data_IF_965672061906
#
_entry.id   IF_965672061906
#
_cell.length_a   1.000
_cell.length_b   1.000
_cell.length_c   1.000
_cell.angle_alpha   90.00
_cell.angle_beta   90.00
_cell.angle_gamma   90.00
#
_symmetry.space_group_name_H-M   'P 1'
#
loop_
_entity.id
_entity.type
_entity.pdbx_description
1 polymer ?
#
# COMPACT_ATOMS: atom_id res chain seq x y z
N UNK A 1 -41.01 39.15 3.59
CA UNK A 1 -40.78 38.30 4.78
C UNK A 1 -41.61 37.20 5.56
N UNK A 2 -41.85 36.26 4.29
CA UNK A 2 -42.86 34.92 4.90
C UNK A 2 -41.82 33.30 4.40
N UNK A 3 -41.82 32.72 5.57
CA UNK A 3 -41.28 31.17 5.27
C UNK A 3 -42.01 30.71 5.51
N UNK A 4 -43.19 29.96 4.67
CA UNK A 4 -43.95 28.51 5.08
C UNK A 4 -43.05 27.82 6.08
N UNK A 5 -43.80 27.08 6.83
CA UNK A 5 -43.34 25.94 7.76
C UNK A 5 -44.03 24.38 7.10
N UNK A 6 -42.99 24.20 6.31
CA UNK A 6 -44.12 23.06 6.04
C UNK A 6 -43.09 21.59 6.69
N UNK A 7 -44.07 21.36 7.98
CA UNK A 7 -44.39 20.62 8.82
C UNK A 7 -44.09 19.07 7.74
N UNK A 8 -43.31 17.98 7.94
CA UNK A 8 -43.49 16.80 6.93
C UNK A 8 -42.76 15.70 7.90
N UNK A 9 -43.36 15.22 8.70
CA UNK A 9 -42.46 13.85 9.65
C UNK A 9 -41.68 13.00 8.52
N UNK A 10 -40.58 13.20 9.05
CA UNK A 10 -39.33 12.21 8.87
C UNK A 10 -39.70 10.94 9.31
N UNK A 11 -40.65 10.36 8.63
CA UNK A 11 -40.73 9.12 8.73
C UNK A 11 -39.61 8.02 8.58
N UNK A 12 -38.64 7.80 9.25
CA UNK A 12 -37.96 6.81 9.07
C UNK A 12 -37.95 5.48 7.98
N UNK A 13 -37.62 5.80 6.85
CA UNK A 13 -37.86 4.95 6.15
C UNK A 13 -37.23 3.69 6.74
N UNK A 14 -37.70 3.17 7.17
CA UNK A 14 -37.40 1.13 7.12
C UNK A 14 -37.24 1.14 5.85
N UNK A 15 -36.20 0.95 5.39
CA UNK A 15 -35.90 -0.08 3.85
C UNK A 15 -35.78 -1.57 4.71
N UNK A 16 -36.90 -1.77 5.02
CA UNK A 16 -37.30 -3.26 5.22
C UNK A 16 -35.59 -4.19 4.41
N UNK A 17 -35.04 -4.70 4.52
CA UNK A 17 -33.56 -5.60 3.79
C UNK A 17 -34.41 -6.32 2.51
N UNK A 18 -34.41 -5.78 1.43
CA UNK A 18 -35.24 -6.59 0.26
C UNK A 18 -34.63 -8.22 0.11
N UNK A 19 -35.20 -8.83 -0.49
CA UNK A 19 -34.82 -10.42 -0.35
C UNK A 19 -34.39 -10.58 -1.55
N UNK A 20 -33.55 -9.19 -2.20
CA UNK A 20 -32.56 -9.87 -3.30
C UNK A 20 -31.47 -9.09 -2.79
N UNK A 21 -31.11 -9.15 -2.35
CA UNK A 21 -29.65 -9.39 -1.83
C UNK A 21 -28.69 -10.51 -2.13
N UNK A 22 -28.73 -10.47 -3.54
CA UNK A 22 -28.51 -11.86 -4.04
C UNK A 22 -27.01 -11.22 -3.32
N UNK A 23 -26.43 -12.65 -2.68
CA UNK A 23 -25.23 -12.85 -2.41
C UNK A 23 -24.49 -13.90 -3.83
N UNK A 24 -24.84 -13.15 -4.43
CA UNK A 24 -23.65 -14.03 -5.54
C UNK A 24 -22.48 -13.66 -5.99
N UNK A 25 -21.40 -14.45 -5.65
CA UNK A 25 -19.97 -14.21 -5.34
C UNK A 25 -19.64 -13.75 -6.41
N UNK A 26 -19.03 -12.74 -7.06
CA UNK A 26 -18.77 -12.50 -8.04
C UNK A 26 -17.12 -12.94 -8.68
N UNK A 27 -17.37 -13.49 -9.61
CA UNK A 27 -15.82 -14.62 -9.89
C UNK A 27 -14.47 -13.47 -10.68
N UNK A 28 -13.37 -13.69 -10.78
CA UNK A 28 -12.90 -12.85 -11.69
C UNK A 28 -13.04 -12.74 -13.16
N UNK A 29 -13.97 -14.05 -13.39
CA UNK A 29 -14.24 -14.11 -14.93
C UNK A 29 -15.29 -13.15 -15.26
N UNK A 30 -16.54 -12.74 -14.03
CA UNK A 30 -17.72 -11.80 -14.31
C UNK A 30 -17.06 -10.82 -14.62
N UNK A 31 -16.13 -10.23 -14.01
CA UNK A 31 -15.16 -8.58 -14.35
C UNK A 31 -14.94 -8.58 -15.42
N UNK A 32 -13.67 -9.73 -16.01
CA UNK A 32 -13.55 -10.05 -16.88
C UNK A 32 -14.18 -10.00 -18.39
N UNK A 33 -15.53 -10.73 -18.22
CA UNK A 33 -16.72 -10.79 -19.06
C UNK A 33 -17.77 -9.60 -19.04
N UNK A 34 -17.52 -8.91 -18.08
CA UNK A 34 -18.35 -7.24 -18.17
C UNK A 34 -18.24 -6.90 -19.24
N UNK A 35 -19.41 -6.13 -19.77
CA UNK A 35 -19.34 -5.04 -20.57
C UNK A 35 -19.91 -3.69 -19.86
N UNK A 36 -18.40 -2.98 -19.94
CA UNK A 36 -18.72 -1.76 -19.61
C UNK A 36 -19.53 -0.46 -20.52
N UNK A 37 -20.42 -0.09 -19.99
CA UNK A 37 -21.59 1.07 -20.23
C UNK A 37 -21.59 2.39 -20.84
N UNK A 38 -20.79 2.63 -19.34
CA UNK A 38 -20.04 4.48 -19.17
C UNK A 38 -20.10 4.63 -17.92
N UNK A 39 -19.99 5.33 -17.41
CA UNK A 39 -19.58 6.60 -16.12
C UNK A 39 -21.37 7.00 -16.32
N UNK A 40 -21.47 6.99 -14.72
CA UNK A 40 -22.71 7.36 -14.01
C UNK A 40 -22.00 8.52 -12.61
N UNK A 41 -22.94 9.62 -13.07
CA UNK A 41 -22.88 10.73 -11.64
C UNK A 41 -20.85 11.09 -12.17
N UNK A 42 -20.31 11.09 -12.61
CA UNK A 42 -18.89 10.82 -12.33
C UNK A 42 -18.57 10.80 -11.90
N UNK A 43 -19.18 9.46 -10.75
CA UNK A 43 -18.92 8.27 -9.72
C UNK A 43 -18.41 7.19 -9.49
N UNK A 44 -19.51 6.56 -10.47
CA UNK A 44 -19.15 5.26 -11.08
C UNK A 44 -19.49 4.94 -12.30
N UNK A 45 -19.02 3.46 -12.20
CA UNK A 45 -18.68 2.71 -13.76
C UNK A 45 -19.88 1.58 -13.94
N UNK A 46 -20.70 2.11 -14.40
CA UNK A 46 -21.59 1.06 -15.35
C UNK A 46 -21.34 -0.34 -16.03
N UNK A 47 -21.40 -1.20 -14.90
CA UNK A 47 -20.83 -2.53 -16.06
C UNK A 47 -22.12 -3.76 -15.87
N UNK A 48 -21.84 -4.41 -17.39
CA UNK A 48 -23.09 -5.47 -16.91
C UNK A 48 -21.93 -6.83 -17.37
N UNK A 49 -22.68 -7.41 -15.48
CA UNK A 49 -22.13 -8.94 -16.12
C UNK A 49 -22.55 -10.08 -16.55
N UNK A 50 -22.05 -10.69 -16.69
CA UNK A 50 -23.38 -11.99 -17.69
C UNK A 50 -23.04 -12.71 -17.18
N UNK A 51 -23.95 -13.36 -15.86
CA UNK A 51 -24.12 -14.24 -15.14
C UNK A 51 -25.53 -14.82 -14.43
N UNK A 52 -26.21 -15.76 -14.57
CA UNK A 52 -26.39 -16.53 -15.56
C UNK A 52 -27.84 -15.44 -16.12
N UNK A 53 -28.20 -14.05 -15.29
CA UNK A 53 -29.18 -13.35 -15.61
C UNK A 53 -28.11 -11.79 -15.77
N UNK A 54 -28.44 -11.26 -16.32
CA UNK A 54 -27.73 -10.39 -16.94
C UNK A 54 -27.93 -9.12 -15.50
N UNK A 55 -26.38 -8.61 -14.95
CA UNK A 55 -26.49 -7.84 -13.58
C UNK A 55 -26.25 -6.41 -13.98
N UNK A 56 -26.64 -5.51 -13.55
CA UNK A 56 -26.22 -3.99 -13.42
C UNK A 56 -25.39 -4.01 -12.42
N UNK A 57 -24.31 -3.67 -12.32
CA UNK A 57 -22.86 -3.33 -11.53
C UNK A 57 -22.39 -1.54 -11.70
N UNK A 58 -22.75 -1.52 -10.18
CA UNK A 58 -21.94 0.13 -10.38
C UNK A 58 -20.89 0.20 -9.52
N UNK A 59 -19.71 0.61 -9.99
CA UNK A 59 -18.31 0.18 -9.44
C UNK A 59 -17.86 1.78 -9.42
N UNK A 60 -17.89 2.19 -7.84
CA UNK A 60 -16.83 3.22 -7.56
C UNK A 60 -15.55 3.27 -8.32
N UNK A 61 -15.61 4.47 -8.94
CA UNK A 61 -14.44 4.60 -9.30
C UNK A 61 -13.17 5.49 -8.99
N UNK A 62 -13.34 5.94 -7.49
CA UNK A 62 -12.16 6.37 -6.87
C UNK A 62 -11.84 4.95 -6.52
N UNK A 63 -12.57 4.42 -5.60
CA UNK A 63 -11.87 2.71 -4.98
C UNK A 63 -11.20 1.55 -5.90
N UNK A 64 -11.75 1.65 -7.58
CA UNK A 64 -11.60 0.57 -8.16
C UNK A 64 -9.97 1.48 -8.48
N UNK A 65 -10.31 2.69 -9.06
CA UNK A 65 -8.53 3.35 -9.21
C UNK A 65 -7.91 3.13 -8.11
N UNK A 66 -8.11 3.83 -7.23
CA UNK A 66 -6.81 3.62 -6.30
C UNK A 66 -6.67 1.77 -5.75
N UNK A 67 -7.60 0.74 -5.89
CA UNK A 67 -7.02 -0.44 -5.99
C UNK A 67 -5.97 -0.92 -6.60
N UNK A 68 -6.74 -0.79 -8.10
CA UNK A 68 -5.79 -1.24 -9.46
C UNK A 68 -4.34 -0.23 -9.19
N UNK A 69 -4.49 0.57 -8.65
CA UNK A 69 -3.04 1.88 -8.51
C UNK A 69 -1.98 0.99 -7.24
N UNK A 70 -2.61 0.01 -6.30
CA UNK A 70 -2.02 -0.60 -5.12
C UNK A 70 -1.73 -1.87 -4.93
N UNK A 71 -2.94 -2.61 -6.24
CA UNK A 71 -2.11 -3.49 -6.64
C UNK A 71 -0.65 -3.40 -7.41
N UNK A 72 -0.63 -2.33 -8.47
CA UNK A 72 0.41 -2.19 -9.22
C UNK A 72 1.31 -1.93 -8.58
N UNK A 73 1.66 -0.97 -7.68
CA UNK A 73 2.49 -0.90 -6.56
C UNK A 73 3.17 -1.83 -5.73
N UNK A 74 2.32 -3.09 -5.45
CA UNK A 74 2.80 -3.55 -4.71
C UNK A 74 3.37 -5.15 -5.97
N UNK A 75 2.86 -5.69 -6.72
CA UNK A 75 3.50 -6.27 -7.78
C UNK A 75 4.81 -5.80 -8.15
N UNK A 76 5.02 -4.74 -8.59
CA UNK A 76 6.31 -3.98 -8.87
C UNK A 76 7.29 -4.25 -7.31
N UNK A 77 6.79 -4.26 -6.46
CA UNK A 77 7.70 -3.63 -5.06
C UNK A 77 7.72 -5.45 -4.41
N UNK A 78 6.82 -6.27 -4.50
CA UNK A 78 7.11 -7.28 -3.89
C UNK A 78 7.93 -8.58 -5.40
N UNK A 79 7.72 -8.42 -6.09
CA UNK A 79 8.33 -9.30 -7.50
C UNK A 79 9.63 -8.90 -6.94
N UNK A 80 10.08 -7.46 -7.23
CA UNK A 80 11.78 -6.77 -6.95
C UNK A 80 12.35 -7.37 -5.33
N UNK A 81 11.49 -7.46 -4.17
CA UNK A 81 11.85 -8.48 -3.33
C UNK A 81 12.51 -9.43 -3.40
N UNK A 82 11.42 -10.70 -4.17
CA UNK A 82 11.75 -12.27 -4.33
C UNK A 82 13.00 -12.25 -5.25
N UNK A 83 12.92 -11.04 -6.00
CA UNK A 83 14.35 -11.38 -6.85
C UNK A 83 15.91 -10.76 -5.92
N UNK A 84 15.45 -9.84 -5.11
CA UNK A 84 16.36 -9.53 -3.90
C UNK A 84 16.55 -7.91 -4.23
N UNK A 85 16.32 -7.12 -5.46
CA UNK A 85 16.85 -6.01 -6.37
C UNK A 85 15.62 -4.99 -5.99
N UNK A 86 14.74 -4.88 -4.47
CA UNK A 86 14.15 -3.31 -4.87
C UNK A 86 14.68 -2.56 -5.32
N UNK A 87 14.03 -1.63 -5.87
CA UNK A 87 14.41 -0.26 -6.15
C UNK A 87 14.47 1.07 -5.11
N UNK A 88 15.89 1.13 -4.92
CA UNK A 88 16.00 2.25 -3.62
C UNK A 88 16.09 3.51 -4.49
N UNK A 89 15.64 4.69 -3.47
CA UNK A 89 16.00 5.77 -4.01
C UNK A 89 17.14 6.58 -3.14
N UNK A 90 18.36 6.19 -3.95
CA UNK A 90 19.33 7.23 -2.64
C UNK A 90 19.07 8.77 -2.44
N UNK A 91 19.20 9.35 -1.07
CA UNK A 91 19.03 10.31 -0.75
C UNK A 91 20.15 11.13 -0.94
N UNK A 92 20.20 12.40 -1.48
CA UNK A 92 21.15 13.20 -1.32
C UNK A 92 22.20 13.56 -0.28
N UNK A 93 21.28 13.46 0.32
CA UNK A 93 21.98 13.58 1.94
C UNK A 93 21.61 12.50 2.89
N UNK A 94 22.44 11.77 3.38
CA UNK A 94 21.53 10.57 4.53
C UNK A 94 20.97 10.96 5.56
N UNK A 95 19.70 10.87 5.39
CA UNK A 95 18.65 11.30 6.83
C UNK A 95 19.45 11.02 8.13
N UNK A 96 19.47 11.76 9.07
CA UNK A 96 19.44 10.97 10.48
C UNK A 96 18.67 10.68 10.97
N UNK A 97 18.37 9.73 12.02
CA UNK A 97 17.34 9.56 12.53
C UNK A 97 17.94 8.73 14.16
N UNK A 98 17.21 9.41 15.35
CA UNK A 98 17.59 8.80 16.51
C UNK A 98 16.92 7.44 16.78
N UNK A 99 17.34 6.71 17.24
CA UNK A 99 16.78 5.47 17.39
C UNK A 99 17.02 5.22 19.33
N UNK A 100 16.03 4.73 20.01
CA UNK A 100 16.46 4.29 21.32
C UNK A 100 17.75 3.47 21.60
N UNK A 101 18.69 3.02 22.92
CA UNK A 101 19.79 1.71 22.42
C UNK A 101 18.80 0.47 22.21
N UNK A 102 17.93 -0.09 22.71
CA UNK A 102 17.02 -0.95 22.12
C UNK A 102 16.72 -1.44 20.76
N UNK A 103 16.33 -0.08 20.14
CA UNK A 103 16.04 -0.04 18.80
C UNK A 103 17.38 -0.51 17.76
N UNK A 104 18.50 0.41 18.42
CA UNK A 104 19.82 -0.11 17.90
C UNK A 104 19.92 -1.18 18.07
N UNK A 105 20.05 -1.78 19.04
CA UNK A 105 20.49 -3.68 19.52
C UNK A 105 19.77 -3.97 18.21
N UNK A 106 18.18 -4.07 17.95
CA UNK A 106 17.36 -4.68 17.42
C UNK A 106 18.36 -4.57 15.77
N UNK A 107 18.31 -3.34 15.66
CA UNK A 107 18.82 -3.46 13.85
C UNK A 107 20.06 -3.45 14.10
N UNK A 108 21.01 -3.77 14.98
CA UNK A 108 22.33 -4.46 14.60
C UNK A 108 22.04 -6.07 14.73
N UNK A 109 20.85 -6.86 14.49
CA UNK A 109 20.71 -8.19 14.64
C UNK A 109 21.28 -8.58 13.08
N UNK A 110 21.65 -9.64 12.66
CA UNK A 110 21.85 -9.99 11.31
C UNK A 110 20.53 -9.71 10.20
N UNK A 111 19.48 -10.24 11.51
CA UNK A 111 18.33 -10.71 10.73
C UNK A 111 17.53 -9.28 9.77
N UNK A 112 17.52 -8.76 11.14
CA UNK A 112 17.12 -7.64 10.65
C UNK A 112 17.44 -6.06 9.64
N UNK A 113 18.70 -6.01 9.70
CA UNK A 113 19.50 -5.57 8.67
C UNK A 113 19.17 -5.71 7.27
N UNK A 114 19.43 -7.14 7.21
CA UNK A 114 19.43 -7.74 6.32
C UNK A 114 17.87 -7.58 5.27
N UNK A 115 16.88 -7.59 6.06
CA UNK A 115 15.49 -7.73 5.75
C UNK A 115 14.97 -6.28 5.62
N UNK A 116 15.26 -5.05 5.99
CA UNK A 116 15.56 -3.47 5.81
C UNK A 116 15.80 -3.62 4.20
N UNK A 117 17.29 -3.89 4.07
CA UNK A 117 18.13 -3.77 2.67
C UNK A 117 17.50 -4.26 1.84
N UNK A 118 16.83 -5.80 1.89
CA UNK A 118 15.82 -6.48 1.30
C UNK A 118 14.65 -5.77 0.53
N UNK A 119 13.83 -5.17 1.62
CA UNK A 119 13.13 -4.25 0.98
C UNK A 119 13.76 -2.34 0.54
N UNK A 120 14.56 -2.08 0.54
CA UNK A 120 15.74 -1.13 -0.52
C UNK A 120 15.63 -0.22 0.80
N UNK A 121 15.84 -0.58 2.06
CA UNK A 121 16.50 0.82 3.53
C UNK A 121 17.92 0.58 3.59
N UNK A 122 18.51 1.53 3.12
CA UNK A 122 19.97 1.02 3.14
C UNK A 122 19.83 2.23 4.33
N UNK A 123 20.61 1.33 5.73
CA UNK A 123 20.94 1.82 7.13
C UNK A 123 21.99 1.52 7.85
N UNK A 124 22.80 2.45 8.04
CA UNK A 124 24.17 2.43 8.43
C UNK A 124 24.42 3.08 10.29
N UNK A 125 24.55 2.28 11.05
CA UNK A 125 24.54 2.90 12.65
C UNK A 125 26.03 3.58 12.78
N UNK A 126 25.72 4.90 13.53
CA UNK A 126 26.59 5.73 14.04
C UNK A 126 27.23 5.05 15.33
N UNK A 127 28.58 3.96 14.93
CA UNK A 127 29.18 3.53 16.40
C UNK A 127 30.11 4.61 16.38
N UNK A 128 29.83 5.20 17.70
CA UNK A 128 30.91 6.25 18.08
C UNK A 128 32.52 5.73 17.94
N UNK A 129 33.57 6.15 17.71
CA UNK A 129 34.61 6.11 17.45
C UNK A 129 35.52 5.84 18.84
N UNK A 130 34.76 6.16 19.98
CA UNK A 130 35.51 6.40 21.16
C UNK A 130 34.64 6.18 22.35
N UNK A 131 34.57 4.90 23.53
CA UNK A 131 34.64 4.92 24.80
C UNK A 131 35.72 5.98 25.11
N UNK A 132 35.82 6.60 25.25
CA UNK A 132 36.15 8.35 25.65
C UNK A 132 35.54 9.49 26.33
N UNK A 133 34.41 9.12 27.62
CA UNK A 133 34.12 9.87 28.61
C UNK A 133 32.84 8.90 29.20
N UNK A 134 33.24 8.24 30.56
CA UNK A 134 31.89 7.65 31.07
C UNK A 134 31.43 9.00 32.01
N UNK A 135 31.25 9.74 31.68
CA UNK A 135 30.76 11.17 32.63
C UNK A 135 29.26 11.94 31.63
N UNK A 136 28.25 11.25 31.22
CA UNK A 136 26.76 11.76 30.32
C UNK A 136 25.97 10.43 30.81
N UNK A 137 25.04 10.78 32.01
CA UNK A 137 24.07 10.39 32.62
C UNK A 137 23.16 10.01 31.07
N UNK A 138 23.18 10.06 29.55
CA UNK A 138 22.54 10.52 28.76
C UNK A 138 22.93 9.75 27.44
N UNK A 139 23.16 8.13 27.38
CA UNK A 139 23.09 7.94 26.19
C UNK A 139 22.20 6.60 26.14
N UNK A 140 21.15 6.70 26.38
CA UNK A 140 19.51 5.79 26.08
C UNK A 140 19.28 5.78 24.39
N UNK A 141 20.28 6.76 23.70
CA UNK A 141 19.53 6.78 22.44
C UNK A 141 21.35 6.74 21.04
N UNK A 142 21.20 6.21 19.97
CA UNK A 142 22.28 5.91 19.12
C UNK A 142 21.49 6.48 17.91
N UNK A 143 22.69 7.30 16.99
CA UNK A 143 22.30 7.72 16.11
C UNK A 143 22.61 6.96 14.58
N UNK A 144 21.16 7.16 13.57
CA UNK A 144 21.52 5.99 12.72
C UNK A 144 21.50 6.43 11.06
N UNK A 145 21.85 6.47 10.30
CA UNK A 145 22.31 7.07 8.67
C UNK A 145 21.31 6.20 8.16
N UNK A 146 20.27 6.83 7.44
CA UNK A 146 19.60 6.45 6.29
C UNK A 146 20.14 6.76 5.12
N UNK A 147 20.78 6.27 4.13
CA UNK A 147 21.45 6.22 2.85
C UNK A 147 20.26 6.24 1.62
N UNK A 148 19.58 5.33 1.72
CA UNK A 148 18.40 5.02 0.79
C UNK A 148 16.85 4.07 1.24
N UNK A 149 16.08 4.61 0.84
CA UNK A 149 15.04 4.18 1.05
C UNK A 149 13.74 3.42 -0.17
N UNK A 150 13.10 2.54 -0.42
CA UNK A 150 12.35 1.92 -1.44
C UNK A 150 11.51 3.21 -1.96
N UNK A 151 11.52 3.19 -3.66
CA UNK A 151 11.72 4.13 -4.30
C UNK A 151 9.99 4.57 -4.79
N UNK A 152 9.72 3.28 -4.38
CA UNK A 152 7.77 3.27 -4.13
C UNK A 152 7.38 4.13 -3.26
N UNK A 153 7.98 4.11 -1.57
CA UNK A 153 7.71 4.83 -0.54
C UNK A 153 8.34 6.68 -0.54
N UNK A 154 9.69 6.93 -1.25
CA UNK A 154 10.18 7.81 -0.99
C UNK A 154 9.76 9.47 -1.46
N UNK A 155 8.89 9.28 -2.32
CA UNK A 155 8.16 11.05 -2.14
C UNK A 155 7.55 11.00 -1.31
N UNK A 156 7.15 9.89 -0.09
CA UNK A 156 6.02 10.15 1.43
C UNK A 156 7.04 10.78 2.25
N UNK A 157 8.90 9.84 2.14
CA UNK A 157 9.81 10.12 3.18
C UNK A 157 10.52 11.07 3.07
N UNK A 158 9.95 12.55 2.72
CA UNK A 158 10.50 13.91 2.61
C UNK A 158 11.81 14.70 3.53
N UNK A 159 10.98 14.35 4.71
CA UNK A 159 11.27 14.68 6.08
C UNK A 159 11.72 13.89 7.13
N UNK A 160 12.73 14.39 7.97
CA UNK A 160 13.49 13.26 8.77
C UNK A 160 12.88 12.70 10.03
N UNK A 161 11.37 13.61 10.44
CA UNK A 161 10.27 12.63 11.20
C UNK A 161 9.75 11.61 10.56
N UNK A 162 9.25 12.08 8.92
CA UNK A 162 8.67 10.47 8.30
C UNK A 162 9.50 9.68 8.96
N UNK A 163 11.42 9.65 8.10
CA UNK A 163 11.75 9.20 8.29
C UNK A 163 12.26 8.14 9.34
N UNK A 164 12.46 8.87 10.28
CA UNK A 164 12.05 8.55 11.69
C UNK A 164 10.76 7.19 12.07
N UNK A 165 9.94 8.03 11.88
CA UNK A 165 8.62 7.02 12.14
C UNK A 165 8.66 6.10 11.25
N UNK A 166 9.05 6.32 10.00
CA UNK A 166 8.78 4.60 9.13
C UNK A 166 10.10 3.59 9.54
N UNK A 167 11.75 4.49 9.97
CA UNK A 167 12.71 3.31 10.23
C UNK A 167 12.17 2.60 11.61
N UNK A 168 11.51 3.39 12.74
CA UNK A 168 11.22 2.46 13.55
C UNK A 168 9.80 1.74 13.38
N UNK A 169 9.09 2.14 13.15
CA UNK A 169 8.07 1.38 12.57
C UNK A 169 8.01 0.04 11.89
N UNK A 170 8.82 -0.07 10.94
CA UNK A 170 10.18 -0.87 9.82
C UNK A 170 10.63 -1.77 10.97
N UNK A 171 11.10 -1.28 12.33
CA UNK A 171 12.03 -2.17 12.74
C UNK A 171 10.96 -3.36 14.12
N UNK A 172 10.35 -2.17 14.83
CA UNK A 172 9.31 -3.09 15.46
C UNK A 172 8.30 -3.84 14.53
N UNK A 173 7.83 -3.87 13.24
CA UNK A 173 7.40 -4.26 12.29
C UNK A 173 8.14 -5.95 12.36
N UNK A 174 9.30 -5.86 11.78
CA UNK A 174 10.14 -6.87 11.81
C UNK A 174 10.57 -7.39 12.91
N UNK A 175 10.93 -7.18 14.18
CA UNK A 175 10.97 -7.52 15.61
C UNK A 175 9.96 -8.74 15.83
N UNK A 176 8.63 -7.89 15.63
CA UNK A 176 7.42 -8.77 15.93
C UNK A 176 7.23 -9.68 14.65
N UNK A 177 7.92 -9.93 13.77
CA UNK A 177 7.57 -10.79 12.50
C UNK A 177 8.27 -12.07 13.00
N UNK A 178 7.91 -13.44 13.07
CA UNK A 178 8.32 -14.59 13.37
C UNK A 178 8.99 -15.25 12.01
N UNK A 179 8.93 -14.48 11.10
CA UNK A 179 8.82 -14.52 9.49
C UNK A 179 10.75 -14.96 9.14
N UNK A 180 11.17 -14.98 10.17
CA UNK A 180 12.95 -15.11 10.13
C UNK A 180 13.57 -15.83 9.40
N UNK A 181 13.03 -16.04 8.30
CA UNK A 181 13.28 -17.58 7.59
C UNK A 181 12.87 -17.68 6.22
N UNK A 182 12.78 -17.18 5.19
CA UNK A 182 12.91 -16.96 3.99
C UNK A 182 13.60 -18.04 3.24
N UNK A 183 13.06 -18.95 2.66
CA UNK A 183 13.69 -20.20 1.41
C UNK A 183 13.23 -19.69 -0.07
N UNK A 184 13.92 -18.25 -0.15
CA UNK A 184 13.58 -17.55 -1.70
C UNK A 184 14.25 -18.63 -2.38
N UNK A 185 13.33 -19.45 -2.74
CA UNK A 185 14.23 -20.67 -4.22
C UNK A 185 14.14 -19.92 -5.39
N UNK A 186 15.13 -19.95 -6.28
CA UNK A 186 15.05 -19.76 -7.73
C UNK A 186 13.53 -20.00 -8.36
N UNK A 187 13.43 -21.07 -7.88
CA UNK A 187 11.52 -21.49 -8.92
C UNK A 187 10.17 -20.66 -8.15
N UNK A 188 10.64 -19.75 -7.27
CA UNK A 188 9.41 -18.94 -6.76
C UNK A 188 9.45 -17.71 -7.50
N UNK A 189 10.19 -17.38 -8.37
CA UNK A 189 10.64 -16.12 -9.51
C UNK A 189 9.89 -16.68 -10.63
N UNK A 190 9.37 -17.56 -11.10
CA UNK A 190 8.92 -17.86 -12.42
C UNK A 190 7.29 -17.85 -12.39
N UNK A 191 6.43 -17.74 -11.29
CA UNK A 191 5.42 -17.65 -11.50
C UNK A 191 4.68 -16.17 -11.11
N UNK A 192 4.28 -15.61 -12.03
CA UNK A 192 3.89 -14.39 -12.23
C UNK A 192 2.52 -13.81 -10.91
N UNK A 193 1.86 -15.07 -10.37
CA UNK A 193 1.16 -14.25 -9.24
C UNK A 193 1.83 -14.82 -7.55
N UNK A 194 3.49 -15.03 -7.74
CA UNK A 194 4.07 -15.31 -6.74
C UNK A 194 4.34 -14.13 -5.76
N UNK A 195 4.12 -12.77 -6.64
CA UNK A 195 3.94 -11.82 -5.60
C UNK A 195 3.20 -11.54 -4.67
N UNK A 196 1.78 -12.20 -4.76
CA UNK A 196 0.45 -12.24 -3.76
C UNK A 196 1.17 -13.26 -2.80
N UNK A 197 1.94 -14.27 -3.03
CA UNK A 197 2.64 -14.97 -1.65
C UNK A 197 3.62 -14.21 -0.95
N UNK A 198 4.12 -13.22 -1.59
CA UNK A 198 5.14 -12.39 -1.38
C UNK A 198 4.63 -11.22 -0.22
N UNK A 199 3.16 -10.96 -0.53
CA UNK A 199 2.94 -9.79 0.44
C UNK A 199 2.58 -10.60 1.69
N UNK A 200 2.55 -11.95 2.39
CA UNK A 200 2.58 -12.32 3.83
C UNK A 200 3.80 -11.58 4.15
N UNK A 201 5.19 -11.25 3.50
CA UNK A 201 6.33 -10.49 3.80
C UNK A 201 6.77 -8.58 3.49
N UNK A 202 5.48 -8.36 3.26
CA UNK A 202 5.38 -6.84 3.17
C UNK A 202 5.23 -6.39 4.43
N UNK A 203 6.10 -5.53 4.93
CA UNK A 203 6.39 -4.52 6.01
C UNK A 203 4.74 -4.00 6.20
N UNK A 204 3.85 -4.07 7.14
CA UNK A 204 3.03 -3.25 7.05
C UNK A 204 3.26 -1.66 7.28
N UNK A 205 4.06 -1.20 7.90
CA UNK A 205 4.65 0.46 7.60
C UNK A 205 4.71 0.45 6.09
N UNK A 206 5.16 -0.36 4.88
CA UNK A 206 5.56 -0.17 3.49
C UNK A 206 4.00 -0.05 3.15
N UNK A 207 3.64 -0.97 3.15
CA UNK A 207 2.14 -1.12 2.72
C UNK A 207 1.31 0.22 2.74
N UNK A 208 1.38 0.46 4.37
CA UNK A 208 0.57 1.53 4.84
C UNK A 208 0.61 3.33 3.56
N UNK A 209 2.13 2.86 3.65
CA UNK A 209 2.83 4.14 2.74
C UNK A 209 2.26 3.99 0.86
N UNK A 210 2.31 2.89 1.16
CA UNK A 210 1.72 1.77 -0.78
C UNK A 210 -0.01 2.55 -1.01
N UNK A 211 -0.70 2.34 0.04
CA UNK A 211 -1.61 2.60 0.28
C UNK A 211 -1.83 3.97 -0.02
N UNK A 212 -1.30 4.94 1.02
CA UNK A 212 -1.46 6.34 1.11
C UNK A 212 -0.72 7.24 0.04
N UNK A 213 0.11 6.37 -1.23
CA UNK A 213 0.18 6.60 -2.53
C UNK A 213 -0.80 6.71 -3.55
N UNK A 214 -1.53 5.43 -3.61
CA UNK A 214 -2.38 5.65 -4.23
C UNK A 214 -3.79 6.26 -3.95
N UNK A 215 -4.08 6.12 -3.14
CA UNK A 215 -5.06 7.21 -2.66
C UNK A 215 -5.17 8.81 -3.38
N UNK A 216 -3.79 9.59 -3.01
CA UNK A 216 -3.59 10.55 -3.55
C UNK A 216 -3.35 10.73 -4.99
N UNK A 217 -3.01 9.69 -5.62
CA UNK A 217 -3.02 9.98 -7.55
C UNK A 217 -4.40 9.18 -8.00
N UNK A 218 -5.40 8.69 -7.42
CA UNK A 218 -6.61 7.92 -8.15
C UNK A 218 -7.38 9.34 -8.46
N UNK A 219 -8.02 8.51 -9.53
CA UNK A 219 -9.02 9.47 -10.21
C UNK A 219 -10.04 9.95 -9.43
N UNK A 220 -10.66 11.52 -9.09
CA UNK A 220 -11.45 11.95 -8.26
C UNK A 220 -12.66 11.87 -8.25
N UNK A 221 -13.47 12.16 -7.85
CA UNK A 221 -14.89 12.17 -7.91
C UNK A 221 -15.48 13.50 -8.80
N UNK A 222 -16.36 13.18 -9.64
CA UNK A 222 -16.78 14.13 -10.81
C UNK A 222 -15.58 14.38 -12.04
N UNK A 223 -14.66 13.49 -12.23
CA UNK A 223 -13.49 13.63 -13.16
C UNK A 223 -14.63 12.27 -14.19
N UNK A 224 -14.52 13.47 -15.55
CA UNK A 224 -15.21 12.41 -16.64
C UNK A 224 -13.71 11.37 -17.10
N UNK A 225 -14.23 10.56 -17.03
CA UNK A 225 -13.30 8.98 -17.88
C UNK A 225 -13.36 9.33 -19.63
N UNK A 226 -12.41 9.74 -20.33
CA UNK A 226 -12.42 8.87 -21.61
C UNK A 226 -12.05 7.23 -21.24
N UNK A 227 -13.34 6.85 -22.02
CA UNK A 227 -13.10 5.09 -22.06
C UNK A 227 -11.86 4.65 -22.80
N UNK A 228 -10.88 5.32 -23.30
CA UNK A 228 -9.39 5.15 -23.65
C UNK A 228 -8.73 5.15 -22.60
N UNK A 229 -8.71 5.76 -21.74
CA UNK A 229 -7.67 5.97 -21.04
C UNK A 229 -7.16 5.71 -19.35
N UNK A 230 -9.00 5.55 -18.82
CA UNK A 230 -8.54 5.22 -17.46
C UNK A 230 -8.48 3.54 -17.10
N UNK A 231 -7.03 3.62 -16.15
CA UNK A 231 -6.52 2.41 -15.71
C UNK A 231 -7.79 1.58 -15.03
N UNK A 232 -8.61 1.88 -14.74
CA UNK A 232 -10.09 1.24 -14.15
C UNK A 232 -10.79 0.61 -15.42
N UNK A 233 -11.12 1.42 -16.89
CA UNK A 233 -11.29 0.79 -18.21
C UNK A 233 -10.23 -0.72 -18.69
N UNK A 234 -9.15 -0.13 -18.63
CA UNK A 234 -7.84 -1.00 -18.79
C UNK A 234 -8.20 -1.98 -17.81
N UNK A 235 -8.36 -2.00 -16.20
CA UNK A 235 -7.89 -3.04 -15.29
C UNK A 235 -9.39 -4.09 -15.83
N UNK A 236 -10.37 -3.58 -15.75
CA UNK A 236 -11.54 -3.84 -15.67
C UNK A 236 -11.70 -4.89 -17.40
N UNK A 237 -10.94 -4.49 -18.40
CA UNK A 237 -10.58 -5.46 -19.55
C UNK A 237 -9.66 -6.21 -19.69
N UNK A 238 -8.78 -6.25 -18.75
CA UNK A 238 -7.40 -6.72 -18.50
C UNK A 238 -7.36 -8.02 -17.65
N UNK A 239 -8.60 -8.32 -16.68
CA UNK A 239 -8.80 -9.41 -16.48
C UNK A 239 -9.15 -10.80 -17.29
N UNK A 240 -9.26 -9.90 -18.60
CA UNK A 240 -9.04 -11.07 -19.41
C UNK A 240 -7.51 -12.20 -19.64
N UNK A 241 -6.81 -11.73 -19.18
CA UNK A 241 -5.43 -12.47 -19.39
C UNK A 241 -4.83 -13.09 -18.25
#
# INVERSE_FOLDING_TARGET
>A
MHIPKLGGDIRTLNLSPSPNVVSDTFSAMDLTNSRIIGQVDNKFIACLLQNPKPILALVDQHAADERVRVERYLKKLCTEFLQGEVEAFRLDKPGRVLLTRREGDILATNGVSNTLERWGLWVELEIPLSQVSPSAEGAGFVQVNVAGVPDAVASKLTTERELESFLKAMIANIESSEVASLPITPLAVQDQNNWVKALRYCPAPLLELVNSKACRGAIMFNDPLDQGQSQIYYALAYARS
#
